data_IF_364155451340
#
_entry.id   IF_364155451340
#
_cell.length_a   1.000
_cell.length_b   1.000
_cell.length_c   1.000
_cell.angle_alpha   90.00
_cell.angle_beta   90.00
_cell.angle_gamma   90.00
#
_symmetry.space_group_name_H-M   'P 1'
#
loop_
_entity.id
_entity.type
_entity.pdbx_description
1 polymer ?
#
# COMPACT_ATOMS: atom_id res chain seq x y z
N UNK A 1 -1.61 -17.65 -17.23
CA UNK A 1 -0.35 -16.46 -17.37
C UNK A 1 0.71 -17.22 -17.03
N UNK A 2 2.11 -17.30 -17.60
CA UNK A 2 3.36 -18.30 -17.31
C UNK A 2 3.50 -17.19 -15.90
N UNK A 3 4.28 -17.95 -14.92
CA UNK A 3 4.52 -17.20 -13.21
C UNK A 3 5.47 -15.97 -14.21
N UNK A 4 4.96 -14.43 -13.42
CA UNK A 4 5.75 -13.51 -13.56
C UNK A 4 6.62 -13.27 -12.34
N UNK A 5 6.52 -13.84 -11.55
CA UNK A 5 7.27 -13.24 -10.03
C UNK A 5 8.85 -13.85 -10.57
N UNK A 6 9.16 -15.06 -10.88
CA UNK A 6 10.95 -15.11 -10.80
C UNK A 6 11.63 -14.03 -12.08
N UNK A 7 10.47 -13.83 -13.44
CA UNK A 7 10.70 -12.79 -14.19
C UNK A 7 11.04 -11.49 -13.70
N UNK A 8 10.05 -10.96 -12.82
CA UNK A 8 10.44 -9.93 -11.80
C UNK A 8 11.46 -9.89 -11.07
N UNK A 9 11.67 -10.84 -10.50
CA UNK A 9 13.06 -10.47 -9.17
C UNK A 9 14.30 -10.61 -10.22
N UNK A 10 14.14 -11.58 -11.59
CA UNK A 10 15.38 -11.39 -12.26
C UNK A 10 15.89 -10.11 -12.67
N UNK A 11 15.02 -9.32 -13.02
CA UNK A 11 14.91 -7.85 -13.40
C UNK A 11 15.45 -6.97 -12.26
N UNK A 12 14.58 -6.76 -10.96
CA UNK A 12 14.94 -6.40 -9.68
C UNK A 12 16.60 -6.47 -9.44
N UNK A 13 17.19 -8.24 -9.26
CA UNK A 13 18.30 -8.28 -8.72
C UNK A 13 19.47 -7.64 -9.77
N UNK A 14 19.07 -7.90 -11.50
CA UNK A 14 20.01 -7.62 -12.33
C UNK A 14 20.19 -5.74 -12.45
N UNK A 15 18.93 -5.01 -11.88
CA UNK A 15 18.79 -3.52 -11.56
C UNK A 15 19.63 -2.80 -10.55
N UNK A 16 19.85 -4.48 -9.50
CA UNK A 16 20.71 -4.05 -8.22
C UNK A 16 22.43 -4.05 -8.35
N UNK A 17 22.60 -5.45 -9.05
CA UNK A 17 23.88 -5.49 -9.74
C UNK A 17 24.83 -4.64 -10.57
N UNK A 18 24.11 -3.96 -11.87
CA UNK A 18 24.12 -2.85 -12.46
C UNK A 18 24.62 -1.99 -11.92
N UNK A 19 23.91 -1.47 -11.38
CA UNK A 19 23.88 0.03 -10.42
C UNK A 19 24.65 -0.17 -9.15
N UNK A 20 24.37 -0.52 -8.37
CA UNK A 20 25.24 -0.54 -6.73
C UNK A 20 26.78 -1.18 -7.04
N UNK A 21 27.83 -0.66 -6.59
CA UNK A 21 29.08 -0.94 -7.16
C UNK A 21 29.73 -1.35 -5.48
N UNK A 22 28.80 -0.87 -4.49
CA UNK A 22 29.39 -0.66 -3.10
C UNK A 22 29.02 -1.95 -2.16
N UNK A 23 30.07 -2.61 -2.01
CA UNK A 23 29.55 -4.54 -1.73
C UNK A 23 28.69 -4.31 -0.11
N UNK A 24 28.73 -3.25 0.85
CA UNK A 24 27.82 -3.41 1.77
C UNK A 24 26.24 -2.88 1.21
N UNK A 25 26.18 -1.76 -0.02
CA UNK A 25 24.96 -1.38 -0.89
C UNK A 25 24.40 -2.77 -0.86
N UNK A 26 25.09 -2.93 -1.87
CA UNK A 26 24.64 -4.57 -2.42
C UNK A 26 23.84 -5.90 -1.49
N UNK A 27 24.49 -5.99 -0.55
CA UNK A 27 24.36 -7.02 0.73
C UNK A 27 23.28 -6.55 1.18
N UNK A 28 22.98 -5.03 1.84
CA UNK A 28 21.59 -4.69 2.59
C UNK A 28 20.36 -4.57 1.12
N UNK A 29 20.76 -4.19 -0.23
CA UNK A 29 20.09 -4.59 -0.68
C UNK A 29 19.42 -5.70 -1.03
N UNK A 30 20.06 -6.46 -1.35
CA UNK A 30 19.40 -8.10 -1.15
C UNK A 30 18.93 -8.81 0.04
N UNK A 31 19.53 -8.00 0.75
CA UNK A 31 18.24 -8.56 2.37
C UNK A 31 16.86 -7.74 2.22
N UNK A 32 16.73 -6.57 1.64
CA UNK A 32 15.56 -6.09 1.83
C UNK A 32 14.77 -6.54 0.81
N UNK A 33 15.30 -6.81 -0.65
CA UNK A 33 14.45 -7.51 -1.79
C UNK A 33 14.25 -8.89 -1.31
N UNK A 34 14.52 -9.73 -0.45
CA UNK A 34 13.76 -10.58 0.29
C UNK A 34 12.67 -10.40 0.94
N UNK A 35 12.73 -10.10 1.69
CA UNK A 35 11.31 -9.18 2.95
C UNK A 35 10.57 -9.30 1.47
N UNK A 36 10.56 -8.38 0.74
CA UNK A 36 9.56 -7.83 -0.56
C UNK A 36 8.81 -9.13 -1.67
N UNK A 37 10.17 -10.07 -1.53
CA UNK A 37 10.38 -11.26 -2.21
C UNK A 37 8.95 -12.54 -1.53
N UNK A 38 8.99 -12.41 -0.60
CA UNK A 38 8.62 -13.24 0.57
C UNK A 38 7.13 -12.68 0.06
N UNK A 39 6.48 -11.51 -0.07
CA UNK A 39 5.31 -11.20 -0.42
C UNK A 39 4.41 -11.26 -1.73
N UNK A 40 4.95 -12.05 -2.79
CA UNK A 40 5.08 -13.00 -4.05
C UNK A 40 4.93 -11.19 -5.00
N UNK A 41 5.24 -9.88 -4.65
CA UNK A 41 5.41 -8.96 -5.84
C UNK A 41 3.77 -8.41 -6.25
N UNK A 42 2.84 -8.33 -5.85
CA UNK A 42 1.59 -7.94 -5.51
C UNK A 42 1.40 -6.99 -6.83
N UNK A 43 2.39 -5.92 -6.09
CA UNK A 43 2.15 -4.48 -7.44
C UNK A 43 2.49 -4.75 -8.93
N UNK A 44 3.94 -5.48 -8.44
CA UNK A 44 4.45 -5.99 -10.30
C UNK A 44 3.49 -6.83 -11.15
N UNK A 45 3.09 -8.10 -9.94
CA UNK A 45 2.24 -8.88 -10.85
C UNK A 45 0.78 -7.95 -11.31
N UNK A 46 0.06 -6.94 -10.70
CA UNK A 46 -1.03 -5.79 -10.96
C UNK A 46 -0.36 -5.09 -12.32
N UNK A 47 0.59 -4.74 -12.26
CA UNK A 47 1.24 -3.71 -13.30
C UNK A 47 1.24 -4.95 -14.83
N UNK A 48 1.74 -6.39 -14.78
CA UNK A 48 2.10 -7.36 -15.74
C UNK A 48 0.79 -7.43 -15.83
N UNK A 49 -0.37 -7.53 -15.21
CA UNK A 49 -1.43 -8.46 -15.41
C UNK A 49 -2.61 -7.12 -16.29
N UNK A 50 -2.32 -6.11 -15.84
CA UNK A 50 -3.47 -4.82 -16.36
C UNK A 50 -2.45 -4.62 -17.75
N UNK A 51 -0.97 -4.98 -18.17
CA UNK A 51 -0.66 -4.63 -19.45
C UNK A 51 -0.97 -5.84 -20.43
N UNK A 52 -0.96 -7.21 -19.83
CA UNK A 52 -1.43 -8.37 -20.41
C UNK A 52 -3.29 -7.75 -21.17
N UNK A 53 -3.86 -7.51 -20.23
CA UNK A 53 -5.46 -7.22 -20.02
C UNK A 53 -5.75 -6.31 -21.44
N UNK A 54 -4.98 -5.38 -21.38
CA UNK A 54 -5.06 -4.10 -22.46
C UNK A 54 -4.29 -4.53 -23.74
N UNK A 55 -3.92 -5.69 -23.96
CA UNK A 55 -3.14 -5.95 -25.07
C UNK A 55 -1.82 -6.21 -25.51
N UNK A 56 -1.35 -6.01 -23.96
CA UNK A 56 0.49 -5.73 -24.06
C UNK A 56 1.35 -7.50 -23.88
N UNK A 57 2.44 -7.05 -25.10
CA UNK A 57 3.06 -8.28 -25.72
C UNK A 57 4.46 -8.36 -25.28
N UNK A 58 5.21 -9.13 -25.03
CA UNK A 58 6.69 -9.53 -24.38
C UNK A 58 6.83 -8.98 -23.44
N UNK A 59 8.29 -8.83 -23.18
CA UNK A 59 9.19 -9.47 -22.25
C UNK A 59 9.68 -8.25 -21.12
N UNK A 60 9.41 -6.79 -21.90
CA UNK A 60 9.72 -5.17 -21.34
C UNK A 60 8.53 -4.87 -20.22
N UNK A 61 7.76 -5.32 -19.93
CA UNK A 61 6.79 -5.20 -18.84
C UNK A 61 7.23 -5.71 -17.31
N UNK A 62 8.09 -7.03 -17.77
CA UNK A 62 9.02 -7.58 -16.25
C UNK A 62 9.68 -6.20 -15.71
N UNK A 63 10.81 -5.52 -16.16
CA UNK A 63 11.62 -4.08 -15.95
C UNK A 63 10.85 -3.30 -15.59
N UNK A 64 9.74 -2.56 -16.50
CA UNK A 64 8.36 -2.27 -15.65
C UNK A 64 8.10 -2.13 -14.30
N UNK A 65 7.61 -3.08 -14.12
CA UNK A 65 7.32 -4.21 -13.06
C UNK A 65 8.20 -4.31 -11.89
N UNK A 66 9.67 -4.83 -11.71
CA UNK A 66 10.64 -3.86 -11.21
C UNK A 66 10.28 -2.85 -10.76
N UNK A 67 10.14 -1.55 -11.97
CA UNK A 67 10.48 -0.78 -11.17
C UNK A 67 9.12 0.05 -10.49
N UNK A 68 7.94 -0.32 -10.26
CA UNK A 68 6.82 -0.45 -9.73
C UNK A 68 6.87 -1.07 -8.25
N UNK A 69 7.62 -1.94 -8.13
CA UNK A 69 8.23 -2.99 -6.86
C UNK A 69 9.00 -2.20 -6.20
N UNK A 70 10.43 -1.34 -6.99
CA UNK A 70 10.94 -0.79 -6.20
C UNK A 70 10.38 0.25 -5.77
N UNK A 71 9.58 1.37 -6.53
CA UNK A 71 8.69 2.18 -5.57
C UNK A 71 8.22 1.91 -4.21
N UNK A 72 7.23 0.74 -4.80
CA UNK A 72 6.57 0.36 -3.18
C UNK A 72 7.61 0.04 -2.43
N UNK A 73 8.60 -1.08 -2.57
CA UNK A 73 9.98 -1.22 -1.36
C UNK A 73 9.99 0.41 -0.85
N UNK A 74 10.31 1.10 -1.83
CA UNK A 74 11.17 2.36 -1.24
C UNK A 74 9.93 3.04 -0.09
N UNK A 75 8.62 2.99 -0.39
CA UNK A 75 7.88 3.86 0.31
C UNK A 75 7.04 3.12 1.86
N UNK A 76 7.27 1.47 2.06
CA UNK A 76 7.43 0.77 2.47
C UNK A 76 8.47 0.94 3.58
N UNK A 77 9.73 0.93 3.40
CA UNK A 77 10.69 1.17 4.19
C UNK A 77 10.41 2.67 5.15
N UNK A 78 10.25 3.85 3.96
CA UNK A 78 9.67 5.19 4.26
C UNK A 78 8.60 5.31 5.62
N UNK A 79 7.64 4.24 5.42
CA UNK A 79 6.69 4.12 6.50
C UNK A 79 6.77 3.53 7.75
N UNK A 80 7.43 2.38 7.62
CA UNK A 80 7.66 1.48 8.57
C UNK A 80 8.37 1.79 9.57
N UNK A 81 9.59 2.80 8.93
CA UNK A 81 10.43 3.70 10.17
C UNK A 81 9.94 5.16 10.68
N UNK A 82 8.98 5.59 9.81
CA UNK A 82 8.46 6.63 10.14
C UNK A 82 7.61 6.10 11.41
N UNK A 83 6.45 4.99 11.46
CA UNK A 83 5.38 4.07 12.54
C UNK A 83 6.29 3.71 13.73
N UNK A 84 7.47 2.74 13.16
CA UNK A 84 8.37 2.19 14.04
C UNK A 84 7.18 0.96 14.08
N UNK A 85 6.76 0.26 13.22
CA UNK A 85 6.00 -0.76 13.70
C UNK A 85 5.79 -1.94 13.28
N UNK A 86 7.29 -2.15 12.49
CA UNK A 86 7.37 -3.38 11.43
C UNK A 86 8.80 -3.71 11.89
N UNK A 87 9.02 -4.42 13.03
CA UNK A 87 9.78 -4.42 14.04
C UNK A 87 10.94 -5.71 13.64
N UNK A 88 10.06 -6.39 12.40
CA UNK A 88 10.47 -7.84 12.17
C UNK A 88 11.14 -7.38 10.74
N UNK A 89 10.97 -6.65 9.79
CA UNK A 89 11.34 -6.44 8.53
C UNK A 89 12.72 -5.89 8.56
N UNK A 90 14.05 -6.66 7.46
CA UNK A 90 15.14 -6.38 7.47
C UNK A 90 15.56 -4.96 7.59
N UNK A 91 14.83 -3.95 7.52
CA UNK A 91 15.24 -2.56 7.21
C UNK A 91 15.11 -1.65 8.77
N UNK A 92 13.89 -2.75 9.42
CA UNK A 92 14.32 -2.08 10.66
C UNK A 92 15.07 -2.27 11.53
N UNK A 93 15.30 -3.87 11.47
CA UNK A 93 16.64 -4.29 12.02
C UNK A 93 18.22 -3.40 11.39
N UNK A 94 18.37 -2.95 10.50
CA UNK A 94 19.43 -2.52 9.78
C UNK A 94 20.01 -1.24 10.82
N UNK A 95 20.98 -0.36 10.71
CA UNK A 95 20.93 1.06 11.05
C UNK A 95 20.57 2.13 10.24
N UNK A 96 19.98 2.97 10.90
CA UNK A 96 18.90 4.18 10.36
C UNK A 96 19.55 4.33 8.81
N UNK A 97 20.88 4.79 9.16
CA UNK A 97 21.51 5.60 8.19
C UNK A 97 21.36 4.80 6.85
N UNK A 98 21.65 3.50 7.35
CA UNK A 98 21.70 2.42 6.13
C UNK A 98 20.21 2.36 5.07
N UNK A 99 18.98 2.42 6.27
CA UNK A 99 17.78 1.89 5.83
C UNK A 99 17.53 3.10 5.22
N UNK A 100 17.47 4.35 5.69
CA UNK A 100 17.47 5.30 5.11
C UNK A 100 17.93 5.54 3.36
N UNK A 101 19.17 5.35 3.44
CA UNK A 101 19.72 5.42 2.05
C UNK A 101 19.16 4.37 1.02
N UNK A 102 18.93 3.09 1.48
CA UNK A 102 18.50 2.46 0.50
C UNK A 102 17.12 2.99 -0.39
N UNK A 103 16.39 3.32 1.12
CA UNK A 103 14.85 3.73 0.63
C UNK A 103 15.26 5.11 -0.36
N UNK A 104 15.66 5.48 -0.48
CA UNK A 104 16.42 6.59 -1.31
C UNK A 104 16.93 6.09 -2.94
N UNK A 105 17.82 5.22 -2.25
CA UNK A 105 18.64 4.14 -3.29
C UNK A 105 17.43 3.93 -4.76
N UNK A 106 16.56 2.87 -3.99
CA UNK A 106 15.74 2.54 -4.59
C UNK A 106 14.44 3.21 -4.88
N UNK A 107 14.65 4.18 -4.50
CA UNK A 107 13.50 5.27 -5.05
C UNK A 107 13.97 5.70 -6.42
N UNK A 108 15.21 5.68 -6.57
CA UNK A 108 16.36 6.05 -7.85
C UNK A 108 16.53 4.49 -8.90
N UNK A 109 16.50 4.10 -8.37
CA UNK A 109 16.64 2.62 -8.77
C UNK A 109 15.30 2.26 -9.89
N UNK A 110 14.30 2.69 -9.15
CA UNK A 110 12.93 2.97 -9.90
C UNK A 110 12.43 3.20 -10.69
N UNK A 111 13.08 4.65 -10.70
CA UNK A 111 13.05 6.14 -12.18
C UNK A 111 14.00 5.34 -13.23
N UNK A 112 15.17 4.50 -12.41
CA UNK A 112 15.62 3.98 -13.70
C UNK A 112 15.75 2.77 -14.61
N UNK A 113 15.17 2.26 -13.73
CA UNK A 113 14.30 0.73 -14.18
C UNK A 113 12.99 0.89 -15.30
N UNK A 114 12.74 2.43 -14.66
CA UNK A 114 11.83 2.53 -15.85
C UNK A 114 11.86 3.08 -17.24
N UNK A 115 13.04 4.02 -16.93
CA UNK A 115 13.80 4.76 -18.25
C UNK A 115 14.64 3.17 -19.16
N UNK A 116 14.95 2.72 -18.28
CA UNK A 116 15.65 1.11 -18.83
C UNK A 116 14.77 0.20 -19.59
N UNK A 117 13.18 0.56 -19.20
CA UNK A 117 12.19 -0.85 -19.70
C UNK A 117 11.99 -0.30 -21.24
N UNK A 118 12.24 -0.71 -22.29
CA UNK A 118 12.44 -1.38 -23.53
C UNK A 118 10.98 -0.83 -24.64
N UNK A 119 10.43 -0.46 -23.61
CA UNK A 119 9.24 0.59 -24.24
C UNK A 119 9.41 1.70 -25.01
N UNK A 120 8.59 2.27 -25.73
CA UNK A 120 8.36 3.44 -26.44
C UNK A 120 8.89 4.91 -25.71
N UNK A 121 9.54 5.85 -25.87
CA UNK A 121 10.28 6.42 -24.76
C UNK A 121 8.70 8.25 -24.52
N UNK A 122 7.74 7.82 -25.52
CA UNK A 122 6.73 8.61 -25.33
C UNK A 122 5.14 8.02 -24.03
N UNK A 123 5.74 6.55 -24.18
CA UNK A 123 5.05 6.10 -23.45
C UNK A 123 5.39 5.59 -21.78
N UNK A 124 7.14 5.70 -21.67
CA UNK A 124 7.72 5.79 -21.05
C UNK A 124 7.81 7.18 -20.29
N UNK A 125 7.42 8.17 -21.03
CA UNK A 125 7.22 9.47 -20.05
C UNK A 125 6.17 9.55 -19.76
N UNK A 126 5.28 9.90 -20.46
CA UNK A 126 3.75 9.90 -19.93
C UNK A 126 3.63 8.73 -18.92
N UNK A 127 4.04 8.11 -18.62
CA UNK A 127 3.67 6.87 -17.34
C UNK A 127 4.53 7.25 -16.08
N UNK A 128 5.81 7.87 -16.47
CA UNK A 128 6.43 8.28 -15.69
C UNK A 128 6.40 9.65 -14.67
N UNK A 129 5.79 10.18 -15.27
CA UNK A 129 4.47 11.53 -14.76
C UNK A 129 3.71 11.20 -13.89
N UNK A 130 3.05 9.82 -14.46
CA UNK A 130 1.92 9.46 -13.67
C UNK A 130 2.17 8.95 -12.53
N UNK A 131 3.42 8.36 -12.92
CA UNK A 131 4.26 7.65 -11.32
C UNK A 131 4.28 8.21 -10.25
N UNK A 132 5.26 9.73 -10.45
CA UNK A 132 5.38 10.57 -10.09
C UNK A 132 4.55 11.33 -9.08
N UNK A 133 3.40 11.91 -10.33
CA UNK A 133 1.78 12.21 -9.53
C UNK A 133 1.06 11.43 -7.89
N UNK A 134 1.47 10.02 -8.47
CA UNK A 134 0.87 9.22 -7.66
C UNK A 134 1.34 9.21 -6.17
N UNK A 135 2.84 8.97 -6.24
CA UNK A 135 4.02 9.17 -5.47
C UNK A 135 3.95 10.41 -4.26
N UNK A 136 3.44 11.75 -5.31
CA UNK A 136 3.39 12.56 -4.86
C UNK A 136 1.95 13.02 -3.87
N UNK A 137 1.18 11.99 -4.56
CA UNK A 137 -0.12 11.79 -3.92
C UNK A 137 -0.29 11.23 -2.42
N UNK A 138 0.35 10.13 -2.74
CA UNK A 138 1.08 8.64 -1.74
C UNK A 138 1.91 9.78 -0.19
N UNK A 139 2.78 11.30 -0.62
CA UNK A 139 3.37 11.78 0.30
C UNK A 139 2.54 12.54 1.15
N UNK A 140 1.18 12.93 0.47
CA UNK A 140 -0.09 14.04 1.14
C UNK A 140 -0.80 13.56 2.19
N UNK A 141 -0.44 12.16 1.20
CA UNK A 141 -1.88 11.05 2.91
C UNK A 141 -0.29 10.39 3.68
N UNK A 142 0.39 10.26 3.45
CA UNK A 142 1.52 10.25 4.54
C UNK A 142 1.44 11.32 5.71
N UNK A 143 1.86 12.21 5.38
CA UNK A 143 1.45 13.63 6.00
C UNK A 143 0.96 13.80 7.24
N UNK A 144 -0.58 13.40 6.41
CA UNK A 144 -2.11 13.48 7.29
C UNK A 144 -1.78 12.51 8.12
N UNK A 145 -1.49 11.18 7.76
CA UNK A 145 -1.04 10.31 8.98
C UNK A 145 -0.35 10.69 10.42
N UNK A 146 0.87 11.04 9.79
CA UNK A 146 1.77 11.15 10.46
C UNK A 146 1.52 12.42 11.78
N UNK A 147 0.65 13.28 10.94
CA UNK A 147 0.14 14.59 11.84
C UNK A 147 -1.09 14.11 12.43
N UNK A 148 -1.36 12.59 12.96
CA UNK A 148 -3.01 12.14 13.27
C UNK A 148 -3.96 13.55 12.59
N UNK A 149 -4.11 13.85 11.62
CA UNK A 149 -4.43 14.99 10.95
C UNK A 149 -6.26 14.59 10.42
N UNK A 150 -6.53 13.17 10.12
CA UNK A 150 -7.79 12.65 10.20
C UNK A 150 -8.47 13.28 11.58
N UNK A 151 -10.17 13.78 11.56
CA UNK A 151 -10.89 14.34 12.41
C UNK A 151 -12.46 13.31 11.80
N UNK A 152 -12.57 12.86 10.81
CA UNK A 152 -13.78 12.33 10.50
C UNK A 152 -13.91 10.80 9.51
N UNK A 153 -14.93 11.32 8.88
CA UNK A 153 -14.32 9.51 8.10
C UNK A 153 -14.38 10.04 6.64
N UNK A 154 -15.04 11.28 6.51
CA UNK A 154 -14.58 12.10 4.77
C UNK A 154 -13.03 12.39 4.67
N UNK A 155 -12.29 12.74 6.11
CA UNK A 155 -11.03 12.94 5.90
C UNK A 155 -9.94 11.76 6.01
N UNK A 156 -11.00 10.84 6.78
CA UNK A 156 -10.41 9.27 6.77
C UNK A 156 -9.95 8.79 5.26
N UNK A 157 -11.24 8.80 4.19
CA UNK A 157 -11.15 8.13 3.25
C UNK A 157 -10.14 9.02 2.29
N UNK A 158 -9.93 10.61 2.15
CA UNK A 158 -9.07 11.30 1.59
C UNK A 158 -7.89 10.61 1.69
N UNK A 159 -7.36 10.48 3.47
CA UNK A 159 -6.14 9.50 3.71
C UNK A 159 -5.81 8.70 2.79
N UNK A 160 -6.74 7.54 3.15
CA UNK A 160 -6.83 6.29 2.27
C UNK A 160 -6.40 6.44 0.37
N UNK A 161 -7.52 7.26 0.03
CA UNK A 161 -6.77 7.73 -1.04
C UNK A 161 -6.01 8.29 -1.54
N UNK A 162 -5.36 8.91 -0.54
CA UNK A 162 -4.15 9.35 -1.33
C UNK A 162 -2.61 8.64 -1.04
N UNK A 163 -2.45 7.99 0.30
CA UNK A 163 -1.57 7.24 0.49
C UNK A 163 -2.02 5.75 0.14
N UNK A 164 -2.45 5.06 0.54
CA UNK A 164 -2.22 3.07 -0.18
C UNK A 164 -3.22 2.89 -1.78
N UNK A 165 -4.11 3.57 -1.38
CA UNK A 165 -4.97 3.60 -2.63
C UNK A 165 -4.01 3.97 -3.76
N UNK A 166 -3.44 5.04 -3.67
CA UNK A 166 -2.51 5.85 -4.69
C UNK A 166 -1.21 4.85 -5.43
N UNK A 167 -1.02 4.17 -4.41
CA UNK A 167 -0.43 3.09 -5.10
C UNK A 167 -0.51 2.27 -5.45
N UNK A 168 -1.82 1.38 -5.53
CA UNK A 168 -2.75 0.20 -5.94
C UNK A 168 -3.03 0.81 -7.59
N UNK A 169 -3.50 2.40 -7.58
CA UNK A 169 -3.63 2.91 -9.18
C UNK A 169 -2.61 2.83 -9.55
N UNK A 170 -1.22 3.18 -9.24
CA UNK A 170 -0.15 3.72 -10.11
C UNK A 170 0.57 1.72 -10.58
N UNK A 171 0.50 1.05 -10.08
CA UNK A 171 0.53 -0.73 -10.89
C UNK A 171 -0.18 -0.70 -11.64
N UNK A 172 -1.55 -0.37 -11.50
CA UNK A 172 -2.59 -0.78 -12.55
C UNK A 172 -2.22 0.64 -13.60
N UNK A 173 -2.35 1.16 -13.69
CA UNK A 173 -2.34 2.19 -14.88
C UNK A 173 -0.99 2.36 -15.52
N UNK A 174 0.22 1.88 -14.34
CA UNK A 174 1.75 1.65 -15.16
C UNK A 174 1.66 0.58 -16.16
N UNK A 175 0.69 -0.50 -16.28
CA UNK A 175 0.41 -1.75 -16.92
C UNK A 175 -0.50 -1.31 -17.97
N UNK A 176 -1.17 -0.18 -18.06
CA UNK A 176 -2.36 0.29 -18.89
C UNK A 176 -1.42 1.07 -19.96
N UNK A 177 -0.84 2.24 -19.39
CA UNK A 177 -0.35 2.68 -20.07
C UNK A 177 0.85 2.83 -20.54
N UNK A 178 1.66 1.33 -21.03
CA UNK A 178 2.73 1.01 -21.50
C UNK A 178 2.21 0.51 -22.45
N UNK A 179 1.07 -0.13 -23.11
CA UNK A 179 0.60 -0.61 -24.12
C UNK A 179 -0.05 0.77 -25.03
N UNK A 180 0.57 1.91 -24.85
CA UNK A 180 -0.06 3.49 -25.64
C UNK A 180 -1.05 3.65 -25.38
N UNK A 181 -1.97 3.32 -24.14
CA UNK A 181 -3.28 3.83 -24.30
C UNK A 181 -2.89 4.79 -23.02
N UNK A 182 -4.01 5.92 -23.06
CA UNK A 182 -3.84 6.69 -22.14
C UNK A 182 -4.71 6.63 -20.73
N UNK A 183 -4.82 7.46 -19.46
CA UNK A 183 -5.55 7.07 -18.47
C UNK A 183 -6.87 6.55 -18.93
N UNK A 184 -7.21 5.55 -17.63
CA UNK A 184 -8.26 4.69 -18.21
C UNK A 184 -9.12 4.96 -16.48
N UNK A 185 -10.05 5.69 -16.51
CA UNK A 185 -10.92 6.25 -15.52
C UNK A 185 -11.47 5.01 -14.67
N UNK A 186 -12.09 4.30 -15.23
CA UNK A 186 -12.55 3.23 -14.78
C UNK A 186 -11.72 2.00 -14.06
N UNK A 187 -10.11 2.24 -14.68
CA UNK A 187 -9.00 1.24 -14.03
C UNK A 187 -8.92 2.07 -12.41
N UNK A 188 -8.48 2.94 -12.52
CA UNK A 188 -7.92 4.36 -11.37
C UNK A 188 -9.35 4.29 -10.68
N UNK A 189 -10.27 4.10 -10.92
CA UNK A 189 -11.72 3.90 -9.74
C UNK A 189 -11.61 2.90 -9.10
N UNK A 190 -11.80 1.80 -10.01
CA UNK A 190 -11.84 0.51 -9.26
C UNK A 190 -10.77 0.18 -8.34
N UNK A 191 -9.41 0.65 -8.87
CA UNK A 191 -8.18 0.84 -7.92
C UNK A 191 -7.74 1.43 -6.72
N UNK A 192 -8.83 2.48 -7.14
CA UNK A 192 -8.85 2.99 -5.65
C UNK A 192 -10.24 2.17 -4.26
N UNK A 193 -11.27 1.91 -4.96
CA UNK A 193 -11.72 1.24 -4.39
C UNK A 193 -11.26 -0.44 -3.52
N UNK A 194 -10.57 -1.09 -4.20
CA UNK A 194 -10.30 -1.95 -3.95
C UNK A 194 -8.98 -1.35 -3.16
N UNK A 195 -8.86 -0.32 -3.19
CA UNK A 195 -7.37 0.20 -2.07
C UNK A 195 -8.20 0.85 -0.56
N UNK A 196 -8.88 1.01 -0.56
CA UNK A 196 -10.13 1.32 0.04
C UNK A 196 -10.73 0.05 0.59
N UNK A 197 -11.18 -0.61 0.03
CA UNK A 197 -11.30 -2.16 0.96
C UNK A 197 -9.87 -2.75 1.66
N UNK A 198 -8.71 -3.36 1.08
CA UNK A 198 -7.90 -3.46 1.50
C UNK A 198 -7.30 -2.65 3.71
N UNK A 199 -7.32 -1.11 2.84
CA UNK A 199 -6.91 -0.65 3.80
C UNK A 199 -8.37 -0.57 5.38
N UNK A 200 -9.23 -0.63 5.04
CA UNK A 200 -10.15 -0.65 6.05
C UNK A 200 -10.39 -2.21 6.66
N UNK A 201 -9.88 -3.24 5.93
CA UNK A 201 -9.62 -4.74 6.27
C UNK A 201 -8.23 -4.75 7.11
N UNK A 202 -7.30 -3.88 6.76
CA UNK A 202 -6.34 -3.83 7.51
C UNK A 202 -6.37 -2.65 8.97
N UNK A 203 -7.67 -2.22 8.91
CA UNK A 203 -7.01 -1.46 10.00
C UNK A 203 -8.15 -2.04 11.36
N UNK A 204 -9.35 -3.01 10.92
CA UNK A 204 -10.42 -4.16 11.15
C UNK A 204 -9.08 -5.20 11.91
N UNK A 205 -8.22 -6.03 11.40
CA UNK A 205 -7.00 -6.58 11.89
C UNK A 205 -5.98 -6.30 13.25
N UNK A 206 -5.78 -4.96 12.68
CA UNK A 206 -4.67 -3.47 13.51
C UNK A 206 -5.27 -3.67 14.88
N UNK A 207 -6.55 -3.18 14.97
CA UNK A 207 -7.40 -2.47 16.10
C UNK A 207 -7.65 -3.91 16.77
N UNK A 208 -6.68 -4.75 16.67
CA UNK A 208 -6.98 -6.14 17.65
C UNK A 208 -5.82 -7.11 18.05
N UNK A 209 -4.85 -5.96 17.62
CA UNK A 209 -3.47 -6.81 17.50
C UNK A 209 -2.83 -6.25 18.47
N UNK A 210 -2.71 -6.34 19.83
CA UNK A 210 -2.29 -5.99 20.94
C UNK A 210 -0.90 -6.63 21.28
N UNK A 211 -0.42 -7.51 20.66
CA UNK A 211 1.11 -7.91 20.43
C UNK A 211 2.02 -7.88 19.57
N UNK A 212 1.65 -6.89 18.75
CA UNK A 212 2.12 -6.03 17.34
C UNK A 212 2.05 -5.17 17.45
N UNK A 213 1.30 -4.63 15.86
CA UNK A 213 1.32 -3.26 15.63
C UNK A 213 -0.28 -2.75 15.90
N UNK A 214 -0.90 -2.22 16.99
CA UNK A 214 -1.94 -1.36 17.73
C UNK A 214 -2.18 -0.43 17.29
N UNK A 215 -3.38 -0.10 16.77
CA UNK A 215 -3.72 0.96 15.87
C UNK A 215 -3.84 2.37 17.04
N UNK A 216 -4.86 1.52 18.07
CA UNK A 216 -5.54 1.84 19.48
C UNK A 216 -4.35 2.40 20.13
N UNK A 217 -3.29 1.56 20.39
CA UNK A 217 -2.04 2.46 21.51
C UNK A 217 -1.40 3.47 20.83
N UNK A 218 -1.33 3.48 19.43
CA UNK A 218 -0.63 4.22 18.85
C UNK A 218 -1.57 5.24 18.40
N UNK A 219 -2.66 5.97 18.92
CA UNK A 219 -3.99 6.78 18.81
C UNK A 219 -4.49 6.71 17.45
N UNK A 220 -4.05 6.31 16.87
CA UNK A 220 -4.20 6.47 15.20
C UNK A 220 -5.83 6.33 14.86
N UNK A 221 -6.42 7.20 14.08
CA UNK A 221 -7.70 7.56 13.94
C UNK A 221 -8.11 7.19 12.39
N UNK A 222 -8.34 5.93 12.92
CA UNK A 222 -9.03 5.10 11.45
C UNK A 222 -10.73 5.13 11.90
N UNK A 223 -11.45 4.66 11.06
CA UNK A 223 -12.71 4.52 10.72
C UNK A 223 -12.96 3.95 11.99
N UNK A 224 -13.04 2.95 12.58
CA UNK A 224 -13.33 1.91 13.28
C UNK A 224 -13.08 2.98 14.80
N UNK A 225 -11.87 3.83 15.45
CA UNK A 225 -11.97 4.34 15.75
C UNK A 225 -12.98 5.63 16.34
N UNK A 226 -12.42 5.89 14.92
CA UNK A 226 -13.47 7.69 14.83
C UNK A 226 -14.71 7.30 15.30
N UNK A 227 -15.58 6.07 15.04
CA UNK A 227 -16.61 5.43 15.22
C UNK A 227 -16.93 5.60 16.94
N UNK A 228 -15.87 4.49 17.10
CA UNK A 228 -15.94 4.41 18.72
C UNK A 228 -15.78 5.80 19.44
N UNK A 229 -15.00 7.03 19.04
CA UNK A 229 -14.81 8.37 19.76
C UNK A 229 -16.17 8.70 20.17
N UNK A 230 -17.54 8.38 19.06
CA UNK A 230 -18.87 8.94 19.05
C UNK A 230 -19.22 8.64 20.74
N UNK A 231 -20.12 9.58 21.25
CA UNK A 231 -20.30 10.12 22.63
C UNK A 231 -21.54 8.65 23.03
N UNK A 232 -22.14 8.16 21.78
CA UNK A 232 -22.81 6.53 21.96
C UNK A 232 -21.88 6.12 22.60
N UNK A 233 -20.91 5.70 21.99
CA UNK A 233 -19.75 4.54 22.44
C UNK A 233 -19.21 4.56 23.63
N UNK A 234 -18.80 5.65 23.79
CA UNK A 234 -17.43 6.03 24.91
C UNK A 234 -17.85 5.84 26.16
N UNK A 235 -19.00 5.53 26.71
CA UNK A 235 -19.51 5.87 27.85
C UNK A 235 -19.21 6.32 29.55
N UNK A 236 -17.86 5.92 29.13
CA UNK A 236 -16.73 6.56 30.48
C UNK A 236 -16.06 7.56 30.09
N UNK A 237 -16.04 7.79 28.78
CA UNK A 237 -14.92 8.91 28.17
C UNK A 237 -13.42 8.59 28.37
N UNK A 238 -12.86 7.26 28.45
CA UNK A 238 -11.95 7.20 28.61
C UNK A 238 -10.73 6.52 27.33
N UNK A 239 -11.69 6.59 26.23
CA UNK A 239 -11.20 6.10 25.04
C UNK A 239 -10.55 7.40 24.24
N UNK A 240 -11.82 7.85 24.40
CA UNK A 240 -11.72 9.52 24.06
C UNK A 240 -10.50 10.43 24.93
N UNK A 241 -10.37 10.37 26.05
CA UNK A 241 -9.69 10.39 27.21
C UNK A 241 -8.21 10.24 26.74
N UNK A 242 -8.00 9.17 26.07
CA UNK A 242 -6.81 8.66 25.84
C UNK A 242 -6.45 9.45 24.49
N UNK A 243 -7.58 9.23 23.39
CA UNK A 243 -7.33 10.02 22.00
C UNK A 243 -6.66 11.71 22.17
N UNK A 244 -7.17 12.04 23.22
CA UNK A 244 -7.36 13.67 23.54
C UNK A 244 -6.18 13.93 24.20
N UNK A 245 -5.45 12.97 24.48
CA UNK A 245 -4.01 12.79 25.24
C UNK A 245 -4.33 13.03 26.68
N UNK A 246 -5.60 13.39 27.66
CA UNK A 246 -5.93 13.39 28.84
C UNK A 246 -5.42 12.13 29.60
N UNK A 247 -5.36 10.73 28.89
CA UNK A 247 -4.60 9.79 29.46
C UNK A 247 -3.38 9.37 28.54
N UNK A 248 -2.53 8.52 29.31
CA UNK A 248 -1.20 8.09 28.59
C UNK A 248 -1.40 6.77 28.63
N UNK A 249 -0.06 6.03 28.12
CA UNK A 249 -0.35 4.34 27.34
C UNK A 249 -0.25 3.78 28.80
N UNK A 250 0.33 4.17 29.91
CA UNK A 250 0.65 3.42 31.00
C UNK A 250 -0.83 3.04 31.62
N UNK A 251 -1.79 4.30 31.33
CA UNK A 251 -3.42 4.60 32.15
C UNK A 251 -3.83 3.47 31.32
N UNK A 252 -3.54 3.06 30.43
CA UNK A 252 -4.52 2.01 29.44
C UNK A 252 -3.95 0.43 28.93
N UNK A 253 -2.73 0.37 29.76
CA UNK A 253 -1.94 -1.23 29.81
C UNK A 253 -2.81 -1.60 29.69
N UNK A 254 -3.28 -1.54 31.21
CA UNK A 254 -4.04 -3.09 31.71
C UNK A 254 -5.63 -2.69 30.89
N UNK A 255 -6.09 -2.07 30.46
CA UNK A 255 -7.57 -2.05 30.13
C UNK A 255 -7.96 -2.31 28.57
N UNK A 256 -7.10 -3.76 28.26
CA UNK A 256 -7.08 -4.45 26.84
C UNK A 256 -8.81 -4.87 27.27
N UNK A 257 -9.31 -5.69 28.14
CA UNK A 257 -10.55 -6.41 28.21
C UNK A 257 -11.64 -5.51 28.35
N UNK A 258 -11.76 -4.52 28.63
CA UNK A 258 -12.03 -3.31 28.62
C UNK A 258 -12.79 -2.57 26.83
N UNK A 259 -11.34 -2.19 26.65
CA UNK A 259 -11.15 -2.07 24.88
C UNK A 259 -12.42 -2.58 24.68
N UNK A 260 -11.55 -4.45 24.27
CA UNK A 260 -11.88 -5.30 23.70
C UNK A 260 -14.24 -5.30 23.75
N UNK A 261 -14.46 -5.60 25.10
CA UNK A 261 -16.14 -4.93 25.24
C UNK A 261 -16.71 -3.96 24.50
N UNK A 262 -15.93 -2.87 24.91
CA UNK A 262 -16.41 -1.88 24.15
C UNK A 262 -16.31 -1.30 22.82
N UNK A 263 -15.74 -2.35 21.92
CA UNK A 263 -14.96 -2.54 20.70
C UNK A 263 -16.14 -3.41 20.34
N UNK A 264 -16.86 -4.83 20.90
CA UNK A 264 -17.74 -5.13 20.17
C UNK A 264 -18.98 -4.87 20.56
N UNK A 265 -19.20 -3.94 22.04
CA UNK A 265 -20.68 -3.32 22.07
C UNK A 265 -21.09 -1.97 20.98
N UNK A 266 -20.24 -1.22 20.69
CA UNK A 266 -19.86 -0.70 19.62
C UNK A 266 -20.47 -1.11 18.49
N UNK A 267 -20.32 -2.28 17.98
CA UNK A 267 -20.59 -2.35 16.78
C UNK A 267 -19.41 -1.79 15.74
N UNK A 268 -18.50 -1.13 15.91
CA UNK A 268 -17.29 -0.32 15.13
C UNK A 268 -16.49 -1.63 14.12
N UNK A 269 -16.59 -3.15 14.18
CA UNK A 269 -16.30 -3.90 13.70
C UNK A 269 -17.43 -4.18 12.45
N UNK A 270 -18.55 -4.37 12.56
CA UNK A 270 -19.73 -4.37 11.87
C UNK A 270 -19.65 -3.37 10.78
N UNK A 271 -19.54 -1.80 11.32
CA UNK A 271 -19.60 -0.67 10.40
C UNK A 271 -18.58 -1.16 9.80
N UNK A 272 -16.96 -1.14 10.00
CA UNK A 272 -15.77 -1.42 9.41
C UNK A 272 -16.26 -2.25 8.13
N UNK A 273 -16.94 -3.47 8.20
CA UNK A 273 -17.13 -4.31 7.39
C UNK A 273 -18.12 -4.15 6.33
N UNK A 274 -18.86 -3.26 6.73
CA UNK A 274 -20.39 -2.95 5.57
C UNK A 274 -19.37 -1.81 4.44
N UNK A 275 -18.88 -1.11 5.26
CA UNK A 275 -18.04 -0.24 4.42
C UNK A 275 -16.83 -0.43 3.63
N UNK A 276 -16.15 -1.96 4.25
CA UNK A 276 -15.32 -2.37 3.51
C UNK A 276 -15.98 -3.12 2.44
N UNK A 277 -17.10 -3.66 2.86
CA UNK A 277 -17.94 -4.41 1.89
C UNK A 277 -18.13 -3.54 0.54
N UNK A 278 -18.79 -2.45 1.49
CA UNK A 278 -19.70 -1.68 0.34
C UNK A 278 -18.55 -0.85 -0.87
N UNK A 279 -16.89 -1.23 -0.83
CA UNK A 279 -16.01 -0.35 -1.68
C UNK A 279 -15.73 -1.69 -2.54
N UNK A 280 -15.81 -2.97 -1.99
CA UNK A 280 -15.34 -4.10 -2.79
C UNK A 280 -16.12 -4.32 -3.54
N UNK A 281 -17.88 -4.72 -3.07
CA UNK A 281 -18.69 -4.55 -4.36
C UNK A 281 -18.63 -3.60 -5.09
N UNK A 282 -18.33 -2.36 -5.23
CA UNK A 282 -18.04 -1.04 -6.29
C UNK A 282 -16.71 -1.33 -7.27
N UNK A 283 -15.78 -1.71 -6.34
CA UNK A 283 -14.50 -2.56 -6.98
C UNK A 283 -14.93 -3.67 -7.88
N UNK A 284 -15.97 -4.90 -7.69
CA UNK A 284 -16.87 -5.89 -8.39
C UNK A 284 -17.37 -4.90 -9.78
N UNK A 285 -18.32 -4.54 -9.43
CA UNK A 285 -18.66 -3.77 -10.73
C UNK A 285 -18.37 -2.89 -11.46
N UNK A 286 -16.88 -2.44 -10.71
CA UNK A 286 -16.72 -1.63 -12.32
C UNK A 286 -15.57 -2.37 -13.40
N UNK A 287 -14.74 -3.20 -12.05
CA UNK A 287 -14.12 -4.21 -12.91
C UNK A 287 -14.93 -4.87 -13.84
N UNK A 288 -16.31 -5.61 -14.07
CA UNK A 288 -16.93 -6.49 -14.91
C UNK A 288 -17.31 -5.62 -16.09
N UNK A 289 -17.03 -4.03 -15.54
CA UNK A 289 -18.14 -3.00 -16.71
C UNK A 289 -16.39 -2.93 -17.51
N UNK A 290 -15.67 -3.62 -17.78
CA UNK A 290 -14.19 -3.00 -18.73
C UNK A 290 -14.00 -5.02 -18.66
N UNK A 291 -14.60 -4.71 -20.45
CA UNK A 291 -14.40 -6.11 -20.73
C UNK A 291 -13.04 -6.46 -20.98
N UNK A 292 -11.85 -5.77 -21.35
CA UNK A 292 -10.89 -6.18 -20.81
C UNK A 292 -9.77 -7.30 -19.98
N UNK A 293 -10.80 -6.35 -18.72
CA UNK A 293 -10.40 -6.74 -17.01
C UNK A 293 -11.47 -7.96 -16.75
N UNK A 294 -12.83 -8.37 -16.87
CA UNK A 294 -13.70 -8.66 -16.45
C UNK A 294 -13.34 -10.30 -17.25
N UNK A 295 -12.34 -10.75 -18.17
CA UNK A 295 -12.38 -11.74 -18.52
C UNK A 295 -11.45 -12.44 -17.75
N UNK A 296 -10.56 -11.25 -17.18
CA UNK A 296 -9.45 -11.76 -16.11
C UNK A 296 -9.57 -11.79 -14.67
N UNK A 297 -11.11 -11.91 -14.57
CA UNK A 297 -11.90 -11.54 -13.33
C UNK A 297 -10.86 -12.53 -12.23
N UNK A 298 -10.79 -13.84 -12.42
CA UNK A 298 -10.14 -14.66 -11.21
C UNK A 298 -8.78 -14.59 -11.18
N UNK A 299 -8.20 -13.77 -11.93
CA UNK A 299 -6.64 -13.91 -12.13
C UNK A 299 -6.36 -12.39 -11.41
N UNK A 300 -7.18 -11.29 -11.39
CA UNK A 300 -7.36 -10.38 -10.70
C UNK A 300 -7.34 -10.22 -9.33
N UNK A 301 -8.31 -11.25 -9.02
CA UNK A 301 -9.01 -11.34 -7.68
C UNK A 301 -7.65 -12.07 -6.85
N UNK A 302 -7.51 -13.03 -7.61
CA UNK A 302 -5.66 -13.83 -6.80
C UNK A 302 -4.75 -13.40 -6.34
N UNK A 303 -4.82 -12.53 -7.23
CA UNK A 303 -3.36 -11.16 -6.75
C UNK A 303 -3.86 -10.08 -5.46
N UNK A 304 -5.15 -9.86 -5.65
CA UNK A 304 -5.39 -9.16 -4.21
C UNK A 304 -6.39 -9.90 -3.31
N UNK A 305 -6.87 -11.20 -3.54
CA UNK A 305 -6.56 -11.90 -2.07
C UNK A 305 -5.74 -11.94 -1.27
N UNK A 306 -4.10 -12.09 -1.33
CA UNK A 306 -3.00 -12.21 -0.76
C UNK A 306 -2.76 -10.82 0.34
N UNK A 307 -3.39 -9.83 -0.16
CA UNK A 307 -3.54 -8.99 0.84
C UNK A 307 -4.46 -8.98 1.65
#
# INVERSE_FOLDING_TARGET
MEDCVPKIEFEMREMVKRHFTVDSLIQYAYLFLMDRLNEQLPFGRLTVLHYRMFGGEGAAVYRAAAAVEFLILATDIFDDLQDQDAPKQAWSEAPLPIALHLAAAFLTLSQQAMMDSEFDSSHVQTTMKMMNLQLLQAANGQMMDLMNAVSDEHSYFQSIKQKSAALIVHACMTGVMLTGRGWHPIVAEYAVEVGMAAQIKNDIRDLLRWDEKNDFLQRKKTLLTLYMLEDAVDQHNWIRDYFEGRLNEADVADKRGLFEEAYEKSGAMLYGLVVMRTHYNRFMELMESVPEVAVHKEMLLSILAKE
#
